data_IF_323003035545
#
_entry.id   IF_323003035545
#
_cell.length_a   1.000
_cell.length_b   1.000
_cell.length_c   1.000
_cell.angle_alpha   90.00
_cell.angle_beta   90.00
_cell.angle_gamma   90.00
#
_symmetry.space_group_name_H-M   'P 1'
#
loop_
_entity.id
_entity.type
_entity.pdbx_description
1 polymer ?
#
# COMPACT_ATOMS: atom_id res chain seq x y z
N UNK A 1 -8.53 -72.43 -40.52
CA UNK A 1 -8.10 -71.29 -40.64
C UNK A 1 -9.02 -70.08 -39.27
N UNK A 2 -7.54 -70.29 -38.34
CA UNK A 2 -8.08 -69.43 -37.19
C UNK A 2 -7.97 -67.73 -37.22
N UNK A 3 -8.53 -66.82 -36.44
CA UNK A 3 -8.51 -65.75 -36.60
C UNK A 3 -7.46 -65.69 -35.07
N UNK A 4 -6.63 -64.77 -34.52
CA UNK A 4 -6.03 -64.56 -33.48
C UNK A 4 -7.00 -62.76 -33.08
N UNK A 5 -6.92 -63.12 -32.06
CA UNK A 5 -7.94 -62.04 -31.03
C UNK A 5 -7.37 -60.89 -30.68
N UNK A 6 -8.60 -60.18 -29.72
CA UNK A 6 -8.93 -58.83 -29.15
C UNK A 6 -7.47 -58.83 -28.41
N UNK A 7 -6.28 -57.66 -28.36
CA UNK A 7 -6.00 -56.99 -27.38
C UNK A 7 -7.12 -56.40 -25.86
N UNK A 8 -6.67 -56.71 -24.97
CA UNK A 8 -7.31 -55.85 -23.54
C UNK A 8 -7.07 -54.89 -23.43
N UNK A 9 -7.78 -53.81 -23.08
CA UNK A 9 -7.07 -52.63 -22.63
C UNK A 9 -7.29 -52.79 -21.05
N UNK A 10 -6.08 -52.65 -20.48
CA UNK A 10 -6.13 -52.87 -19.38
C UNK A 10 -6.63 -51.22 -18.47
N UNK A 11 -7.60 -51.08 -17.85
CA UNK A 11 -8.31 -49.92 -16.94
C UNK A 11 -6.90 -49.37 -15.97
N UNK A 12 -6.44 -48.56 -16.03
CA UNK A 12 -5.88 -47.87 -14.60
C UNK A 12 -6.86 -47.37 -13.92
N UNK A 13 -6.62 -47.25 -12.40
CA UNK A 13 -7.58 -46.92 -11.66
C UNK A 13 -7.71 -45.68 -11.17
N UNK A 14 -8.85 -44.85 -11.13
CA UNK A 14 -8.69 -43.38 -10.61
C UNK A 14 -8.24 -43.28 -9.30
N UNK A 15 -7.63 -43.23 -8.26
CA UNK A 15 -7.05 -43.67 -7.01
C UNK A 15 -6.59 -42.83 -6.94
N UNK A 16 -5.34 -42.14 -8.01
CA UNK A 16 -3.93 -41.50 -7.05
C UNK A 16 -4.17 -39.81 -7.94
N UNK A 17 -5.41 -39.27 -8.13
CA UNK A 17 -5.14 -38.04 -8.88
C UNK A 17 -5.87 -37.02 -7.61
N UNK A 18 -6.28 -37.45 -6.57
CA UNK A 18 -7.44 -36.55 -5.36
C UNK A 18 -6.59 -36.04 -4.41
N UNK A 19 -4.87 -36.45 -4.07
CA UNK A 19 -3.92 -35.90 -3.03
C UNK A 19 -3.80 -34.06 -3.71
N UNK A 20 -3.95 -34.03 -5.02
CA UNK A 20 -2.56 -32.83 -5.63
C UNK A 20 -3.04 -31.51 -5.44
N UNK A 21 -4.51 -31.23 -5.36
CA UNK A 21 -5.05 -29.81 -5.52
C UNK A 21 -5.38 -29.29 -4.08
N UNK A 22 -5.30 -29.66 -3.42
CA UNK A 22 -5.31 -29.11 -1.90
C UNK A 22 -4.51 -28.03 -1.89
N UNK A 23 -2.88 -28.33 -2.08
CA UNK A 23 -2.20 -27.76 -1.30
C UNK A 23 -1.55 -26.38 -2.04
N UNK A 24 -2.47 -25.79 -3.37
CA UNK A 24 -1.88 -24.62 -4.11
C UNK A 24 -3.18 -23.58 -3.89
N UNK A 25 -4.13 -24.30 -3.07
CA UNK A 25 -4.98 -22.73 -2.89
C UNK A 25 -4.39 -22.49 -1.05
N UNK A 26 -3.55 -22.87 -0.85
CA UNK A 26 -3.62 -22.40 0.93
C UNK A 26 -1.87 -21.33 0.30
N UNK A 27 -0.96 -20.61 -0.48
CA UNK A 27 -0.35 -20.40 -0.41
C UNK A 27 -0.90 -18.87 -1.58
N UNK A 28 -1.79 -19.07 -2.19
CA UNK A 28 -2.34 -17.47 -2.82
C UNK A 28 -3.08 -16.57 -1.79
N UNK A 29 -3.39 -17.25 -0.96
CA UNK A 29 -4.17 -16.76 0.23
C UNK A 29 -3.22 -15.85 1.37
N UNK A 30 -2.24 -15.69 1.54
CA UNK A 30 -1.21 -15.32 2.49
C UNK A 30 -0.32 -13.83 1.33
N UNK A 31 -0.83 -13.10 0.57
CA UNK A 31 -0.52 -12.06 0.02
C UNK A 31 -1.68 -11.08 0.52
N UNK A 32 -2.37 -10.95 1.36
CA UNK A 32 -2.93 -9.89 2.31
C UNK A 32 -2.51 -9.40 3.50
N UNK A 33 -1.03 -8.81 3.16
CA UNK A 33 -0.60 -8.12 4.20
C UNK A 33 -0.73 -6.49 3.34
N UNK A 34 -1.42 -5.80 3.61
CA UNK A 34 -2.01 -4.15 3.85
C UNK A 34 -0.40 -4.05 4.73
N UNK A 35 0.39 -4.03 4.96
CA UNK A 35 1.34 -3.82 6.47
C UNK A 35 0.85 -2.32 6.39
N UNK A 36 0.67 -1.89 7.29
CA UNK A 36 0.72 -0.13 7.54
C UNK A 36 1.38 0.60 6.34
N UNK A 37 0.79 1.72 6.39
CA UNK A 37 1.62 2.79 5.29
C UNK A 37 2.07 3.92 5.64
N UNK A 38 3.13 3.36 6.99
CA UNK A 38 4.30 4.29 7.10
C UNK A 38 5.44 4.83 6.33
N UNK A 39 5.02 5.94 5.56
CA UNK A 39 6.16 6.39 4.47
C UNK A 39 7.04 7.09 5.66
N UNK A 40 8.62 6.93 4.89
CA UNK A 40 9.96 7.75 5.04
C UNK A 40 10.74 8.02 4.52
N UNK A 41 11.45 8.66 4.40
CA UNK A 41 12.51 9.15 3.12
C UNK A 41 13.43 9.58 4.36
N UNK A 42 14.96 8.88 3.27
CA UNK A 42 16.14 9.44 3.80
C UNK A 42 16.69 9.77 2.57
N UNK A 43 18.00 11.05 2.87
CA UNK A 43 18.24 10.94 1.89
C UNK A 43 19.79 11.38 2.05
N UNK A 44 20.81 11.03 0.85
CA UNK A 44 21.89 11.17 0.88
C UNK A 44 22.48 12.59 0.51
N UNK A 45 23.93 13.37 1.07
CA UNK A 45 24.68 14.42 0.72
C UNK A 45 24.64 14.81 -0.50
N UNK A 46 24.58 14.10 -1.46
CA UNK A 46 24.37 14.15 -2.74
C UNK A 46 23.12 14.50 -3.69
N UNK A 47 22.01 14.65 -2.57
CA UNK A 47 20.34 14.68 -3.27
C UNK A 47 19.85 13.03 -3.85
N UNK A 48 20.60 12.39 -3.30
CA UNK A 48 19.83 10.50 -2.97
C UNK A 48 18.66 11.06 -2.35
N UNK A 49 17.42 10.12 -2.52
CA UNK A 49 16.48 9.86 -2.25
C UNK A 49 16.10 8.95 -1.86
N UNK A 50 15.95 7.62 -0.79
CA UNK A 50 15.28 6.62 -0.84
C UNK A 50 14.03 6.44 -0.21
N UNK A 51 12.69 6.29 -0.67
CA UNK A 51 11.28 6.24 -0.13
C UNK A 51 11.24 4.62 0.35
N UNK A 52 10.73 4.71 1.55
CA UNK A 52 9.89 3.46 1.88
C UNK A 52 8.63 3.97 2.07
N UNK A 53 8.20 2.89 1.77
CA UNK A 53 6.60 2.72 1.86
C UNK A 53 6.00 1.76 2.50
N UNK A 54 4.89 1.53 2.86
CA UNK A 54 3.98 0.59 2.98
C UNK A 54 4.35 -0.33 4.15
N UNK A 55 5.74 0.66 5.43
CA UNK A 55 6.29 -0.24 6.58
C UNK A 55 5.34 -0.49 7.64
N UNK A 56 5.62 -1.23 8.43
CA UNK A 56 4.74 -2.16 9.58
C UNK A 56 4.28 -0.81 10.51
N UNK A 57 5.99 0.35 11.10
CA UNK A 57 5.95 1.20 11.72
C UNK A 57 6.46 2.02 11.27
N UNK A 58 6.71 3.67 12.04
CA UNK A 58 7.54 4.53 11.81
C UNK A 58 8.68 4.31 12.02
N UNK A 59 9.08 3.48 12.95
CA UNK A 59 10.43 2.96 13.31
C UNK A 59 10.89 2.12 11.84
N UNK A 60 9.95 0.97 11.52
CA UNK A 60 10.51 0.63 10.16
C UNK A 60 10.66 1.21 9.21
N UNK A 61 9.39 2.24 8.80
CA UNK A 61 9.78 2.90 7.71
C UNK A 61 11.35 3.98 7.80
N UNK A 62 11.01 4.31 9.47
CA UNK A 62 12.62 5.31 9.13
C UNK A 62 14.08 4.35 9.34
N UNK A 63 14.22 3.13 9.34
CA UNK A 63 14.77 2.30 9.26
C UNK A 63 15.21 1.71 8.22
N UNK A 64 13.78 1.02 7.37
CA UNK A 64 14.12 0.10 5.87
C UNK A 64 14.28 1.61 5.04
N UNK A 65 13.99 3.03 5.33
CA UNK A 65 14.72 4.04 4.40
C UNK A 65 16.12 4.19 4.71
N UNK A 66 16.52 4.89 6.00
CA UNK A 66 17.92 4.54 5.86
C UNK A 66 19.00 3.69 5.74
N UNK A 67 18.64 2.37 5.91
CA UNK A 67 18.98 1.21 5.36
C UNK A 67 19.40 1.27 3.93
N UNK A 68 18.19 1.77 3.01
CA UNK A 68 18.26 1.64 1.86
C UNK A 68 18.76 2.66 1.13
N UNK A 69 19.27 3.76 1.73
CA UNK A 69 19.79 5.02 1.76
C UNK A 69 21.37 4.68 1.86
N UNK A 70 22.09 3.87 3.04
CA UNK A 70 22.69 3.86 3.19
C UNK A 70 23.68 2.36 2.56
N UNK A 71 22.99 1.80 1.22
CA UNK A 71 23.26 1.30 0.42
C UNK A 71 24.05 2.16 -0.47
N UNK A 72 24.56 3.39 -0.07
CA UNK A 72 25.42 4.10 -0.77
C UNK A 72 26.43 4.67 0.29
N UNK A 73 27.87 4.63 -0.29
CA UNK A 73 28.91 4.96 0.90
C UNK A 73 29.15 6.71 0.83
N UNK A 74 27.59 7.15 1.76
CA UNK A 74 27.57 8.53 1.73
C UNK A 74 26.76 8.68 3.13
N UNK A 75 26.97 9.79 3.96
CA UNK A 75 26.09 10.58 4.61
C UNK A 75 24.36 10.62 4.77
N UNK A 76 24.10 9.50 5.40
CA UNK A 76 22.15 9.59 4.81
C UNK A 76 21.57 10.08 6.21
N UNK A 77 20.66 10.50 5.96
CA UNK A 77 19.71 10.64 7.39
C UNK A 77 18.64 10.87 6.57
N UNK A 78 17.38 10.98 7.52
CA UNK A 78 16.27 10.95 7.51
C UNK A 78 15.69 12.53 7.27
N UNK A 79 14.77 12.61 6.33
CA UNK A 79 14.08 13.85 5.71
C UNK A 79 12.86 13.96 6.92
N UNK A 80 12.32 14.71 7.29
CA UNK A 80 11.45 15.32 8.25
C UNK A 80 11.24 14.25 8.86
N UNK A 81 9.51 13.91 9.58
CA UNK A 81 9.34 12.74 10.57
C UNK A 81 7.97 12.18 9.83
N UNK A 82 8.78 10.61 9.75
CA UNK A 82 7.44 9.66 9.73
C UNK A 82 5.63 10.35 10.51
N UNK A 83 5.06 10.37 9.20
CA UNK A 83 3.39 10.79 9.61
C UNK A 83 2.83 9.44 9.89
N UNK A 84 1.51 9.20 10.22
CA UNK A 84 0.85 7.59 10.27
C UNK A 84 -0.28 8.32 9.35
N UNK A 85 -1.22 7.72 8.32
CA UNK A 85 -2.06 8.44 7.42
C UNK A 85 -3.14 8.11 8.23
N UNK A 86 -4.46 8.72 7.64
CA UNK A 86 -4.42 8.89 6.11
C UNK A 86 -3.70 10.77 5.83
N UNK A 87 -2.56 10.54 5.10
CA UNK A 87 -2.07 11.71 4.16
C UNK A 87 -1.34 11.72 3.53
N UNK A 88 -0.96 12.44 3.03
CA UNK A 88 -0.34 12.57 1.58
C UNK A 88 1.11 12.73 2.03
N UNK A 89 2.17 12.10 1.25
CA UNK A 89 3.48 12.91 1.53
C UNK A 89 3.96 13.17 -0.15
N UNK A 90 4.44 14.92 -0.24
CA UNK A 90 4.80 14.93 -1.70
C UNK A 90 6.00 15.82 -1.56
N UNK A 91 7.18 15.03 -2.03
CA UNK A 91 8.63 15.71 -2.06
C UNK A 91 8.76 16.98 -3.34
N UNK A 92 9.19 17.62 -3.11
CA UNK A 92 9.44 18.64 -3.69
C UNK A 92 10.71 18.78 -4.25
N UNK A 93 11.36 18.83 -5.82
CA UNK A 93 12.87 18.70 -5.78
C UNK A 93 13.57 20.09 -6.40
N UNK A 94 14.79 20.40 -6.28
CA UNK A 94 15.70 21.25 -6.81
C UNK A 94 17.40 20.49 -7.06
N UNK A 95 17.89 21.58 -8.12
CA UNK A 95 18.97 20.82 -8.65
C UNK A 95 20.44 20.61 -7.12
N UNK A 96 19.50 21.39 -6.05
CA UNK A 96 19.95 21.36 -4.97
C UNK A 96 19.79 20.17 -3.63
N UNK A 97 18.59 20.10 -4.12
CA UNK A 97 18.68 18.72 -3.01
C UNK A 97 16.75 18.77 -3.26
N UNK A 98 16.49 17.89 -1.96
CA UNK A 98 15.07 17.44 -2.24
C UNK A 98 14.37 18.25 -0.26
N UNK A 99 13.00 18.69 -0.50
CA UNK A 99 12.53 18.73 0.44
C UNK A 99 11.17 17.74 0.59
N UNK A 100 10.61 17.86 1.90
CA UNK A 100 8.79 16.93 1.51
C UNK A 100 8.32 17.75 2.34
N UNK A 101 6.91 17.06 2.23
CA UNK A 101 5.85 17.96 3.46
C UNK A 101 4.35 16.27 2.96
N UNK A 102 3.91 16.83 4.34
CA UNK A 102 2.52 15.48 4.68
C UNK A 102 1.84 16.29 4.85
N UNK A 103 0.59 15.64 4.40
CA UNK A 103 -0.46 16.05 4.77
C UNK A 103 -2.09 15.78 4.75
N UNK A 104 -2.97 15.72 5.57
CA UNK A 104 -3.98 15.06 4.77
C UNK A 104 -4.84 15.95 3.56
N UNK A 105 -4.56 16.79 3.15
CA UNK A 105 -5.02 17.68 1.33
C UNK A 105 -3.84 17.50 1.47
N UNK A 106 -3.48 16.58 0.29
CA UNK A 106 -2.57 16.19 -0.97
C UNK A 106 -2.04 18.03 -1.58
N UNK A 107 -2.81 18.87 -1.85
CA UNK A 107 -2.48 19.79 -2.50
C UNK A 107 -1.56 20.80 -1.39
N UNK A 108 -2.14 21.17 -0.57
CA UNK A 108 -1.58 22.01 1.11
C UNK A 108 -0.33 21.27 1.00
N UNK A 109 0.34 19.62 0.92
CA UNK A 109 1.28 18.87 1.42
C UNK A 109 2.24 19.38 -0.04
N UNK A 110 1.66 19.18 -1.40
CA UNK A 110 2.44 19.93 -2.06
C UNK A 110 3.27 21.32 -2.42
N UNK A 111 2.20 22.31 -2.09
CA UNK A 111 2.56 23.79 -1.55
C UNK A 111 3.47 23.82 -0.47
N UNK A 112 3.46 23.10 0.21
CA UNK A 112 4.58 23.43 1.49
C UNK A 112 5.88 22.92 0.98
N UNK A 113 5.57 21.73 0.69
CA UNK A 113 7.03 20.90 -0.03
C UNK A 113 7.27 21.79 -0.96
N UNK A 114 6.77 22.52 -1.71
CA UNK A 114 7.64 23.60 -3.06
C UNK A 114 7.79 24.89 -2.14
N UNK A 115 7.29 25.19 -1.16
CA UNK A 115 7.68 26.62 -0.34
C UNK A 115 9.29 26.02 0.06
N UNK A 116 9.20 24.77 1.27
CA UNK A 116 10.16 24.58 1.98
C UNK A 116 11.29 24.48 0.46
N UNK A 117 11.23 23.80 -0.21
CA UNK A 117 12.39 23.40 -1.07
C UNK A 117 12.92 25.02 -1.42
N UNK A 118 11.77 26.09 -2.15
CA UNK A 118 12.76 27.60 -2.59
C UNK A 118 13.42 27.98 -1.38
N UNK A 119 12.95 27.46 0.00
CA UNK A 119 13.07 28.68 1.14
C UNK A 119 14.50 28.30 1.09
N UNK A 120 14.85 26.84 0.81
CA UNK A 120 16.23 25.88 1.09
C UNK A 120 17.01 26.61 -0.07
N UNK A 121 16.73 25.92 -1.02
CA UNK A 121 17.55 26.19 -2.44
C UNK A 121 17.74 27.55 -3.26
N UNK A 122 16.84 28.21 -2.93
CA UNK A 122 16.29 29.12 -3.97
C UNK A 122 16.58 28.91 -5.39
N UNK A 123 16.16 27.88 -5.82
CA UNK A 123 15.97 27.52 -7.40
C UNK A 123 14.72 27.28 -7.73
N UNK A 124 14.56 26.87 -8.80
CA UNK A 124 13.12 26.33 -9.40
C UNK A 124 12.73 25.06 -8.58
N UNK A 125 12.00 24.93 -8.02
CA UNK A 125 11.36 24.17 -7.16
C UNK A 125 10.05 23.38 -7.83
N UNK A 126 10.15 22.00 -7.78
CA UNK A 126 8.91 21.61 -8.40
C UNK A 126 8.46 19.87 -7.42
N UNK A 127 7.27 19.78 -7.45
CA UNK A 127 6.79 18.79 -7.04
C UNK A 127 7.35 17.76 -7.90
N UNK A 128 8.05 16.44 -7.61
CA UNK A 128 8.60 15.59 -8.27
C UNK A 128 7.97 13.82 -7.79
N UNK A 129 7.36 13.97 -6.59
CA UNK A 129 6.68 12.46 -5.89
C UNK A 129 5.42 12.99 -5.15
N UNK A 130 4.46 12.27 -4.99
CA UNK A 130 3.23 12.00 -4.81
C UNK A 130 3.14 10.48 -4.01
N UNK A 131 2.68 10.63 -2.66
CA UNK A 131 2.57 9.31 -2.27
C UNK A 131 1.25 9.52 -1.27
N UNK A 132 0.26 8.64 -1.35
CA UNK A 132 -0.59 8.37 -0.30
C UNK A 132 -0.77 7.14 0.80
N UNK A 133 -0.95 7.36 2.09
CA UNK A 133 -0.43 6.99 2.83
C UNK A 133 -2.22 6.63 3.66
N UNK A 134 -2.97 5.54 3.63
CA UNK A 134 -4.18 5.24 3.54
C UNK A 134 -4.59 5.46 4.90
N UNK A 135 -3.46 4.92 5.66
CA UNK A 135 -3.87 5.11 7.64
C UNK A 135 -4.72 3.59 7.64
N UNK A 136 -4.27 3.23 8.69
CA UNK A 136 -4.55 2.20 9.40
C UNK A 136 -6.05 2.21 10.21
N UNK A 137 -7.06 1.58 9.72
CA UNK A 137 -8.13 1.52 11.02
C UNK A 137 -8.64 0.25 10.96
N UNK A 138 -8.38 -0.47 12.27
CA UNK A 138 -8.55 -1.54 12.75
C UNK A 138 -10.35 -1.37 13.80
N UNK A 139 -10.32 -2.55 14.07
CA UNK A 139 -11.40 -3.34 14.65
C UNK A 139 -11.10 -4.37 15.33
N UNK A 140 -11.77 -4.71 16.56
CA UNK A 140 -11.70 -5.85 17.26
C UNK A 140 -12.32 -6.18 18.26
N UNK A 141 -13.26 -7.34 17.91
CA UNK A 141 -14.12 -7.76 18.62
C UNK A 141 -13.78 -8.44 19.76
N UNK A 142 -13.90 -8.60 21.07
CA UNK A 142 -14.13 -9.04 22.25
C UNK A 142 -15.08 -9.50 22.30
N UNK A 143 -15.53 -11.02 23.26
CA UNK A 143 -16.88 -11.65 23.93
C UNK A 143 -16.42 -12.38 25.72
N UNK A 144 -17.05 -11.51 25.83
CA UNK A 144 -16.97 -12.81 27.32
C UNK A 144 -18.56 -12.75 28.11
N UNK A 145 -18.91 -12.51 29.83
CA UNK A 145 -20.23 -13.07 29.87
C UNK A 145 -21.14 -12.05 30.08
N UNK A 146 -20.75 -10.34 29.73
CA UNK A 146 -21.10 -9.32 29.11
C UNK A 146 -21.63 -9.08 27.82
N UNK A 147 -21.41 -10.55 26.96
CA UNK A 147 -21.48 -10.38 25.74
C UNK A 147 -20.51 -9.87 24.99
N UNK A 148 -20.91 -9.58 23.38
CA UNK A 148 -19.70 -8.75 22.37
C UNK A 148 -19.29 -7.02 22.61
N UNK A 149 -18.09 -6.91 22.67
CA UNK A 149 -17.69 -5.73 22.89
C UNK A 149 -17.08 -5.49 21.28
N UNK A 150 -17.25 -4.04 20.80
CA UNK A 150 -16.48 -4.11 19.42
C UNK A 150 -15.75 -2.78 19.73
N UNK A 151 -14.42 -2.58 19.70
CA UNK A 151 -13.82 -1.60 19.39
C UNK A 151 -13.60 -1.47 17.98
N UNK A 152 -13.37 0.03 17.34
CA UNK A 152 -13.15 0.05 16.23
C UNK A 152 -12.89 1.33 15.75
N UNK A 153 -12.21 1.71 14.42
CA UNK A 153 -11.24 3.36 14.51
C UNK A 153 -9.92 3.31 15.05
N UNK A 154 -9.23 1.92 15.54
CA UNK A 154 -7.73 2.46 16.03
C UNK A 154 -6.49 2.30 14.82
N UNK A 155 -5.71 2.64 15.13
CA UNK A 155 -4.60 3.00 14.59
C UNK A 155 -3.62 1.50 14.37
N UNK A 156 -3.92 1.06 15.29
CA UNK A 156 -3.16 -0.44 14.98
C UNK A 156 -4.03 -1.81 15.81
N UNK A 157 -3.59 -3.15 15.24
CA UNK A 157 -4.27 -4.45 15.58
C UNK A 157 -3.99 -4.39 17.86
N UNK A 158 -2.93 -3.61 18.01
CA UNK A 158 -2.40 -4.11 19.23
C UNK A 158 -3.50 -2.80 20.25
N UNK A 159 -3.91 -1.94 19.70
CA UNK A 159 -4.64 -0.92 20.38
C UNK A 159 -6.09 -1.41 20.07
N UNK A 160 -6.88 -1.78 18.96
CA UNK A 160 -7.89 -2.19 18.85
C UNK A 160 -8.08 -3.69 19.72
N UNK A 161 -7.26 -4.73 19.99
CA UNK A 161 -7.30 -5.78 20.86
C UNK A 161 -7.43 -5.42 22.06
N UNK A 162 -6.30 -4.30 22.42
CA UNK A 162 -6.67 -4.10 24.30
C UNK A 162 -7.77 -2.87 24.31
N UNK A 163 -8.45 -2.25 24.05
CA UNK A 163 -9.70 -1.42 23.36
C UNK A 163 -10.55 -2.29 23.90
N UNK A 164 -10.80 -3.66 22.66
CA UNK A 164 -11.95 -3.96 22.91
C UNK A 164 -11.75 -5.08 24.21
N UNK A 165 -10.84 -5.59 24.63
CA UNK A 165 -10.33 -6.09 25.86
C UNK A 165 -10.97 -5.30 27.26
N UNK A 166 -10.73 -4.39 26.96
CA UNK A 166 -10.89 -3.00 28.55
C UNK A 166 -12.07 -3.03 27.96
N UNK A 167 -12.98 -3.24 27.26
CA UNK A 167 -14.55 -2.90 26.54
C UNK A 167 -15.65 -3.76 27.36
N UNK A 168 -14.92 -4.77 27.15
CA UNK A 168 -15.44 -6.29 27.52
C UNK A 168 -15.51 -5.84 29.18
N UNK A 169 -14.39 -6.24 29.81
CA UNK A 169 -13.80 -6.35 30.77
C UNK A 169 -15.05 -5.01 31.41
N UNK A 170 -14.70 -4.01 31.61
CA UNK A 170 -15.65 -3.16 31.83
C UNK A 170 -17.24 -3.02 32.13
N UNK A 171 -17.84 -4.09 31.31
CA UNK A 171 -19.18 -4.75 31.09
C UNK A 171 -19.28 -5.73 31.61
N UNK A 172 -18.64 -6.82 32.61
CA UNK A 172 -19.07 -7.56 33.01
C UNK A 172 -18.85 -7.92 34.43
N UNK A 173 -19.32 -8.80 34.83
CA UNK A 173 -18.71 -8.96 36.64
C UNK A 173 -17.57 -10.18 36.38
N UNK A 174 -17.24 -10.81 35.12
CA UNK A 174 -16.26 -12.07 35.39
C UNK A 174 -15.57 -11.64 34.29
N UNK A 175 -14.51 -10.75 34.76
CA UNK A 175 -13.41 -9.73 33.26
C UNK A 175 -12.84 -11.07 32.55
N UNK A 176 -12.18 -11.92 33.73
CA UNK A 176 -11.41 -13.23 33.06
C UNK A 176 -12.02 -13.74 32.08
N UNK A 177 -13.54 -13.83 31.50
CA UNK A 177 -14.06 -14.08 30.80
C UNK A 177 -13.92 -13.62 29.06
N UNK A 178 -13.53 -12.88 29.11
CA UNK A 178 -13.58 -11.86 27.98
C UNK A 178 -11.70 -12.51 26.99
N UNK A 179 -12.25 -12.84 26.06
CA UNK A 179 -11.17 -13.38 25.24
C UNK A 179 -11.04 -12.33 23.61
N UNK A 180 -10.44 -12.00 22.84
CA UNK A 180 -10.21 -11.73 21.43
C UNK A 180 -11.10 -12.11 20.71
N UNK A 181 -12.10 -12.28 19.48
CA UNK A 181 -12.52 -13.11 18.92
C UNK A 181 -12.39 -13.00 17.14
N UNK A 182 -11.90 -11.38 16.87
CA UNK A 182 -11.99 -11.20 15.73
C UNK A 182 -11.21 -10.00 15.92
N UNK A 183 -9.97 -9.48 15.10
CA UNK A 183 -9.38 -8.01 14.75
C UNK A 183 -9.12 -8.01 13.30
N UNK A 184 -9.51 -7.23 12.78
CA UNK A 184 -8.72 -6.69 11.41
C UNK A 184 -9.30 -5.53 10.28
N UNK A 185 -8.84 -4.92 9.98
CA UNK A 185 -9.03 -3.91 9.21
C UNK A 185 -9.58 -3.66 8.00
N UNK A 186 -9.73 -4.82 7.60
CA UNK A 186 -11.13 -4.48 6.43
C UNK A 186 -12.27 -3.95 6.44
N UNK A 187 -12.27 -3.01 5.23
CA UNK A 187 -13.68 -2.44 5.57
C UNK A 187 -14.93 -3.16 5.83
N UNK A 188 -15.59 -3.25 7.00
CA UNK A 188 -16.82 -4.03 6.78
C UNK A 188 -18.19 -3.84 7.94
N UNK A 189 -19.00 -4.23 7.78
CA UNK A 189 -20.52 -3.30 8.69
C UNK A 189 -20.23 -5.41 10.09
N UNK A 190 -20.43 -4.54 10.70
CA UNK A 190 -20.29 -5.43 12.19
C UNK A 190 -21.27 -5.44 12.95
N UNK A 191 -22.35 -6.37 12.93
CA UNK A 191 -23.42 -6.05 13.78
C UNK A 191 -22.99 -6.89 14.96
N UNK A 192 -24.08 -6.59 16.49
CA UNK A 192 -24.53 -7.31 17.52
C UNK A 192 -25.98 -7.73 17.69
N UNK A 193 -26.27 -8.99 17.80
CA UNK A 193 -27.68 -9.05 17.98
C UNK A 193 -27.96 -9.64 19.57
N UNK A 194 -28.63 -9.18 20.30
CA UNK A 194 -28.93 -10.45 21.89
C UNK A 194 -30.43 -10.08 22.01
N UNK A 195 -30.71 -10.85 22.64
CA UNK A 195 -32.11 -11.17 23.81
C UNK A 195 -31.99 -11.39 24.94
N UNK A 196 -31.47 -10.18 25.71
CA UNK A 196 -30.81 -10.01 27.07
C UNK A 196 -30.18 -11.50 27.66
N UNK A 197 -30.31 -12.48 27.30
CA UNK A 197 -29.91 -13.99 27.58
C UNK A 197 -29.00 -14.73 26.59
N UNK A 198 -29.27 -14.37 25.24
CA UNK A 198 -28.23 -14.83 24.04
C UNK A 198 -27.61 -13.88 23.48
N UNK A 199 -26.11 -13.58 22.82
CA UNK A 199 -25.86 -13.01 22.20
C UNK A 199 -25.60 -13.24 21.15
N UNK A 200 -25.27 -12.37 19.59
CA UNK A 200 -24.16 -13.20 19.08
C UNK A 200 -23.70 -11.58 18.13
N UNK A 201 -22.93 -12.14 17.12
CA UNK A 201 -22.32 -11.11 16.24
C UNK A 201 -21.90 -11.44 15.09
N UNK A 202 -21.64 -10.96 14.21
CA UNK A 202 -21.27 -11.19 12.20
C UNK A 202 -20.61 -9.87 11.91
N UNK A 203 -19.91 -10.38 10.59
CA UNK A 203 -19.12 -9.55 9.73
C UNK A 203 -20.26 -9.56 8.52
N UNK A 204 -19.92 -8.02 7.41
CA UNK A 204 -20.45 -8.67 6.37
C UNK A 204 -20.38 -7.34 5.31
N UNK A 205 -20.21 -7.34 4.13
CA UNK A 205 -19.73 -6.48 3.33
C UNK A 205 -20.70 -4.90 3.36
N UNK A 206 -22.18 -5.40 3.96
CA UNK A 206 -23.35 -4.95 3.67
C UNK A 206 -24.21 -4.87 5.43
N UNK A 207 -24.58 -3.90 5.37
CA UNK A 207 -25.29 -3.73 6.89
C UNK A 207 -26.38 -4.64 7.37
N UNK A 208 -27.31 -4.46 6.10
CA UNK A 208 -28.15 -5.30 6.42
C UNK A 208 -28.02 -6.77 6.44
N UNK A 209 -26.73 -7.25 5.78
CA UNK A 209 -26.60 -8.59 5.84
C UNK A 209 -25.66 -9.03 7.06
N UNK A 210 -25.02 -7.92 7.60
CA UNK A 210 -24.28 -7.90 9.01
C UNK A 210 -25.32 -7.87 9.87
N UNK A 211 -26.64 -7.63 10.05
CA UNK A 211 -27.84 -7.43 10.95
C UNK A 211 -28.55 -8.81 10.75
N UNK A 212 -28.98 -9.02 9.16
CA UNK A 212 -29.57 -10.51 8.97
C UNK A 212 -28.78 -11.64 9.87
N UNK A 213 -27.16 -11.27 9.69
CA UNK A 213 -26.55 -12.90 9.81
C UNK A 213 -26.25 -12.83 11.18
N UNK A 214 -26.43 -11.45 12.40
CA UNK A 214 -25.83 -11.36 13.73
C UNK A 214 -27.33 -11.81 14.39
N UNK A 215 -28.14 -11.62 13.82
CA UNK A 215 -29.60 -11.77 14.41
C UNK A 215 -30.31 -13.20 14.15
N UNK A 216 -30.09 -13.50 13.10
CA UNK A 216 -29.85 -15.19 12.76
C UNK A 216 -28.97 -16.30 13.76
N UNK A 217 -28.14 -15.60 14.01
CA UNK A 217 -26.88 -16.25 15.01
C UNK A 217 -27.32 -16.82 16.23
N UNK A 218 -28.06 -15.10 16.64
CA UNK A 218 -28.51 -15.20 17.79
C UNK A 218 -29.98 -15.64 18.46
N UNK A 219 -30.73 -16.26 17.15
CA UNK A 219 -31.72 -16.69 17.56
C UNK A 219 -31.42 -18.38 17.88
N UNK A 220 -30.56 -19.11 16.90
CA UNK A 220 -29.79 -19.85 16.67
C UNK A 220 -29.32 -20.01 18.22
N UNK A 221 -28.56 -19.19 18.41
CA UNK A 221 -28.33 -19.75 20.28
C UNK A 221 -29.22 -20.06 20.97
N UNK A 222 -30.47 -19.26 21.05
CA UNK A 222 -31.38 -18.75 21.82
C UNK A 222 -32.34 -20.20 21.72
N UNK A 223 -32.26 -20.88 20.72
CA UNK A 223 -33.15 -21.82 20.52
C UNK A 223 -34.49 -21.56 19.80
N UNK A 224 -34.56 -20.56 18.60
CA UNK A 224 -35.33 -19.84 17.88
C UNK A 224 -36.27 -18.44 18.99
N UNK A 225 -35.37 -18.30 20.28
CA UNK A 225 -36.15 -17.08 20.87
C UNK A 225 -35.70 -15.57 19.67
N UNK A 226 -36.59 -15.03 19.62
CA UNK A 226 -36.01 -13.61 18.71
C UNK A 226 -35.73 -13.44 19.55
N UNK A 227 -34.33 -12.21 18.65
CA UNK A 227 -32.87 -11.13 18.73
C UNK A 227 -33.77 -9.76 18.26
N UNK A 228 -33.93 -9.13 19.65
CA UNK A 228 -34.66 -7.60 19.70
C UNK A 228 -33.47 -6.22 19.15
N UNK A 229 -32.69 -6.71 20.39
CA UNK A 229 -31.70 -5.12 20.15
C UNK A 229 -30.45 -5.68 19.25
N UNK A 230 -30.25 -4.80 18.02
CA UNK A 230 -29.07 -4.69 17.43
C UNK A 230 -28.11 -3.22 17.32
N UNK A 231 -27.20 -3.61 17.89
CA UNK A 231 -25.59 -2.76 17.68
C UNK A 231 -25.45 -3.05 16.20
N UNK A 232 -24.96 -2.06 15.04
CA UNK A 232 -24.08 -1.79 13.74
C UNK A 232 -23.03 -0.55 14.37
N UNK A 233 -22.14 -1.07 13.44
CA UNK A 233 -20.97 -0.48 13.53
C UNK A 233 -20.04 -0.59 11.99
N UNK A 234 -19.69 0.56 11.30
CA UNK A 234 -18.83 0.04 9.92
C UNK A 234 -17.48 0.61 10.33
N UNK A 235 -16.50 -0.48 10.34
CA UNK A 235 -15.47 -0.33 9.85
C UNK A 235 -15.20 0.51 8.47
N UNK A 236 -14.79 1.63 8.00
CA UNK A 236 -14.35 2.14 6.94
C UNK A 236 -13.12 1.12 5.98
N UNK A 237 -12.19 0.81 6.96
CA UNK A 237 -10.96 0.54 6.76
C UNK A 237 -9.75 1.67 6.61
N UNK A 238 -8.81 1.07 5.67
CA UNK A 238 -8.21 2.43 5.28
C UNK A 238 -9.04 3.33 4.17
N UNK A 239 -8.44 4.72 4.51
CA UNK A 239 -8.94 5.69 3.56
C UNK A 239 -8.45 5.55 2.12
N UNK A 240 -9.31 5.52 1.03
CA UNK A 240 -8.16 5.58 0.04
C UNK A 240 -8.20 7.17 -0.77
N UNK A 241 -6.90 6.99 -1.05
CA UNK A 241 -6.16 8.46 -1.73
C UNK A 241 -7.36 9.15 -2.38
N UNK A 242 -7.13 10.55 -1.76
CA UNK A 242 -8.44 11.31 -2.85
C UNK A 242 -8.11 11.91 -3.73
N UNK A 243 -9.10 12.23 -4.55
CA UNK A 243 -8.76 12.82 -5.88
C UNK A 243 -7.86 14.06 -6.20
N UNK A 244 -7.71 14.61 -5.18
CA UNK A 244 -6.14 15.97 -5.15
C UNK A 244 -5.04 15.21 -5.06
N UNK A 245 -5.08 13.83 -4.87
CA UNK A 245 -3.69 13.15 -5.15
C UNK A 245 -2.91 12.97 -6.77
N UNK A 246 -4.13 12.25 -7.23
CA UNK A 246 -4.52 12.20 -8.73
C UNK A 246 -4.48 14.09 -9.70
N UNK A 247 -4.47 14.77 -9.28
CA UNK A 247 -4.63 16.17 -9.44
C UNK A 247 -2.84 16.34 -9.25
N UNK A 248 -2.11 16.43 -8.22
CA UNK A 248 -0.71 16.37 -8.12
C UNK A 248 0.41 15.57 -8.63
N UNK A 249 -0.12 14.02 -9.21
CA UNK A 249 0.42 13.22 -9.69
C UNK A 249 0.29 13.85 -11.39
N UNK A 250 -0.41 13.91 -11.61
CA UNK A 250 -0.86 14.83 -13.27
C UNK A 250 -0.46 16.26 -13.57
N UNK A 251 0.25 16.72 -12.49
CA UNK A 251 0.98 18.27 -12.42
C UNK A 251 2.55 17.60 -12.65
N UNK A 252 3.18 16.59 -11.84
CA UNK A 252 4.25 16.16 -11.70
C UNK A 252 4.54 15.48 -13.11
N UNK A 253 3.99 14.50 -13.75
CA UNK A 253 3.22 14.43 -14.80
C UNK A 253 3.81 15.61 -16.16
N UNK A 254 2.88 16.60 -15.79
CA UNK A 254 2.83 17.54 -16.95
C UNK A 254 4.58 18.38 -16.73
N UNK A 255 4.80 18.45 -15.90
CA UNK A 255 6.09 19.15 -15.57
C UNK A 255 6.96 18.59 -16.52
N UNK A 256 7.41 17.13 -16.07
CA UNK A 256 8.32 15.94 -16.52
C UNK A 256 8.02 16.26 -17.95
N UNK A 257 7.00 16.08 -18.69
CA UNK A 257 6.80 16.31 -20.07
C UNK A 257 6.91 17.76 -20.53
N UNK A 258 7.26 18.60 -19.75
CA UNK A 258 7.57 19.48 -20.50
C UNK A 258 8.64 20.25 -20.39
N UNK A 259 9.42 19.59 -19.64
CA UNK A 259 11.17 19.20 -19.26
C UNK A 259 11.77 18.49 -20.43
N UNK A 260 11.14 17.65 -20.94
CA UNK A 260 11.20 16.80 -22.68
C UNK A 260 10.99 17.23 -23.67
N UNK A 261 10.07 18.50 -23.43
CA UNK A 261 9.72 19.04 -24.53
C UNK A 261 10.90 19.31 -25.83
N UNK A 262 10.64 18.67 -26.81
CA UNK A 262 11.85 19.42 -27.77
C UNK A 262 11.93 21.02 -28.28
N UNK A 263 12.93 21.36 -27.46
CA UNK A 263 13.57 22.45 -27.62
C UNK A 263 14.68 22.49 -29.02
N UNK A 264 14.41 23.34 -30.13
CA UNK A 264 14.80 22.96 -31.46
C UNK A 264 15.96 22.20 -31.86
N UNK A 265 15.43 21.11 -32.94
CA UNK A 265 16.10 20.41 -33.31
C UNK A 265 17.45 20.68 -33.92
N UNK A 266 18.84 20.33 -32.97
CA UNK A 266 19.86 20.57 -33.29
C UNK A 266 20.47 19.01 -32.83
N UNK A 267 20.94 18.74 -33.68
CA UNK A 267 21.88 17.50 -33.64
C UNK A 267 22.31 16.14 -32.58
N UNK A 268 21.80 15.38 -33.06
CA UNK A 268 21.79 13.88 -31.77
C UNK A 268 22.96 13.90 -31.02
N UNK A 269 22.99 14.29 -29.64
CA UNK A 269 23.73 14.06 -28.77
C UNK A 269 23.96 12.88 -27.72
N UNK A 270 25.02 12.13 -28.13
CA UNK A 270 25.27 10.96 -27.43
C UNK A 270 25.41 11.50 -25.38
N UNK A 271 24.61 10.43 -24.94
CA UNK A 271 24.70 10.44 -23.45
C UNK A 271 25.42 9.04 -22.95
N UNK A 272 25.46 9.06 -21.48
CA UNK A 272 25.56 7.93 -20.67
C UNK A 272 24.76 8.30 -19.77
N UNK A 273 23.90 7.07 -19.60
CA UNK A 273 23.06 7.11 -18.26
C UNK A 273 23.95 5.92 -16.95
N UNK A 274 23.33 6.28 -15.84
CA UNK A 274 24.21 5.78 -14.79
C UNK A 274 23.12 5.73 -14.07
N UNK A 275 22.64 4.71 -13.42
CA UNK A 275 21.22 4.54 -13.23
C UNK A 275 21.29 3.70 -11.51
N UNK A 276 21.25 3.97 -10.33
CA UNK A 276 21.42 3.53 -9.16
C UNK A 276 20.24 3.06 -8.48
N UNK A 277 19.41 2.02 -8.41
CA UNK A 277 17.77 1.65 -8.35
C UNK A 277 16.71 2.64 -9.25
N UNK A 278 16.38 3.42 -8.34
CA UNK A 278 15.10 4.55 -9.39
C UNK A 278 16.12 5.99 -9.70
N UNK A 279 16.82 6.03 -9.39
CA UNK A 279 17.34 6.93 -9.84
C UNK A 279 18.65 7.15 -10.92
N UNK A 280 18.56 8.11 -11.74
CA UNK A 280 19.30 8.01 -13.10
C UNK A 280 19.48 9.08 -13.26
N UNK A 281 21.03 9.20 -13.34
CA UNK A 281 21.58 10.48 -13.89
C UNK A 281 22.14 10.22 -15.68
N UNK A 282 21.92 11.03 -16.20
CA UNK A 282 21.99 11.40 -17.83
C UNK A 282 22.98 12.35 -17.83
N UNK A 283 24.52 12.00 -18.31
CA UNK A 283 25.26 13.01 -19.21
C UNK A 283 25.02 13.04 -20.16
N UNK A 284 24.66 14.00 -20.87
CA UNK A 284 25.04 14.55 -22.50
C UNK A 284 26.27 14.91 -22.99
N UNK A 285 26.86 14.82 -24.37
CA UNK A 285 28.24 15.02 -24.39
C UNK A 285 28.65 16.54 -24.69
N UNK A 286 27.39 17.46 -24.49
CA UNK A 286 27.31 18.64 -24.69
C UNK A 286 27.35 19.47 -22.96
N UNK A 287 27.52 18.74 -22.11
CA UNK A 287 28.04 18.78 -20.68
C UNK A 287 26.87 18.92 -19.93
N UNK A 288 25.66 18.76 -20.17
CA UNK A 288 24.37 18.68 -19.67
C UNK A 288 23.85 18.02 -18.89
N UNK A 289 23.64 17.98 -17.47
CA UNK A 289 23.34 16.60 -16.80
C UNK A 289 22.03 16.94 -16.62
N UNK A 290 21.33 15.82 -16.50
CA UNK A 290 19.86 15.70 -16.04
C UNK A 290 19.35 14.51 -15.03
N UNK A 291 19.03 14.68 -14.24
CA UNK A 291 18.94 13.65 -13.02
C UNK A 291 16.95 13.68 -12.97
N UNK A 292 16.54 11.90 -13.02
CA UNK A 292 15.33 11.96 -13.32
C UNK A 292 15.56 10.49 -12.00
N UNK A 293 13.70 10.03 -12.16
CA UNK A 293 13.33 8.76 -11.38
C UNK A 293 12.73 7.68 -12.51
N UNK A 294 13.50 6.48 -12.76
CA UNK A 294 13.14 5.62 -13.58
C UNK A 294 12.38 4.73 -12.73
N UNK A 295 11.37 3.65 -13.11
CA UNK A 295 11.13 2.81 -13.06
C UNK A 295 11.66 1.69 -12.75
N UNK A 296 11.13 0.80 -11.57
CA UNK A 296 12.08 -0.55 -11.05
C UNK A 296 11.37 -1.50 -11.41
N UNK A 297 11.46 -2.54 -12.50
CA UNK A 297 10.87 -3.77 -12.69
C UNK A 297 10.43 -4.44 -11.55
N UNK A 298 9.33 -4.95 -11.02
CA UNK A 298 8.48 -5.08 -9.86
C UNK A 298 9.20 -6.68 -9.41
N UNK A 299 9.88 -7.54 -10.57
CA UNK A 299 10.43 -8.57 -10.15
C UNK A 299 11.68 -8.85 -10.09
N UNK A 300 12.37 -7.63 -10.38
CA UNK A 300 14.20 -7.64 -9.81
C UNK A 300 14.76 -6.39 -9.29
N UNK A 301 13.61 -5.58 -9.30
CA UNK A 301 14.24 -4.10 -8.20
C UNK A 301 15.23 -3.38 -8.86
N UNK A 302 15.46 -3.88 -10.33
CA UNK A 302 16.43 -2.92 -10.91
C UNK A 302 16.14 -2.10 -11.90
N UNK A 303 16.43 -0.70 -12.11
CA UNK A 303 15.79 0.24 -13.04
C UNK A 303 15.52 -0.54 -14.59
N UNK A 304 14.52 -0.37 -14.85
CA UNK A 304 14.23 -0.72 -16.55
C UNK A 304 14.57 0.29 -17.51
N UNK A 305 15.63 0.39 -18.68
CA UNK A 305 16.13 0.65 -19.52
C UNK A 305 15.83 -0.15 -20.81
N UNK A 306 14.95 -1.15 -20.77
CA UNK A 306 14.46 -1.65 -22.32
C UNK A 306 13.13 -1.95 -23.11
N UNK A 307 12.27 -1.08 -23.27
CA UNK A 307 11.05 -0.96 -23.38
C UNK A 307 10.67 -2.10 -24.55
N UNK A 308 11.68 -3.26 -25.22
CA UNK A 308 10.98 -3.84 -26.63
C UNK A 308 10.66 -5.25 -25.74
N UNK A 309 10.73 -5.62 -24.36
CA UNK A 309 10.34 -7.18 -23.79
C UNK A 309 9.73 -7.50 -22.67
N UNK A 310 9.54 -6.23 -21.85
CA UNK A 310 8.63 -6.36 -20.82
C UNK A 310 8.17 -4.94 -20.41
N UNK A 311 6.87 -4.50 -20.85
CA UNK A 311 5.78 -3.96 -20.54
C UNK A 311 5.80 -2.47 -19.99
N UNK A 312 6.70 -1.52 -20.63
CA UNK A 312 7.09 -0.22 -20.86
C UNK A 312 6.62 0.57 -19.12
N UNK A 313 7.60 1.61 -19.25
CA UNK A 313 7.36 2.89 -18.76
C UNK A 313 8.05 3.88 -19.55
N UNK A 314 7.44 4.83 -19.57
CA UNK A 314 7.58 5.37 -20.56
C UNK A 314 7.83 7.22 -20.63
N UNK A 315 9.10 7.44 -20.69
CA UNK A 315 9.46 8.30 -21.05
C UNK A 315 10.26 8.72 -22.58
N UNK A 316 10.63 10.21 -22.72
CA UNK A 316 10.43 10.78 -24.11
C UNK A 316 12.12 11.22 -23.55
N UNK A 317 13.25 11.04 -24.36
CA UNK A 317 14.53 11.73 -24.31
C UNK A 317 14.12 13.17 -24.18
N UNK A 318 15.48 13.99 -24.00
CA UNK A 318 15.17 15.49 -24.06
C UNK A 318 14.55 16.19 -25.68
N UNK A 319 14.61 15.02 -26.56
CA UNK A 319 13.93 15.85 -27.42
C UNK A 319 12.86 15.00 -28.07
N UNK A 320 11.98 14.60 -26.97
CA UNK A 320 10.85 13.91 -27.03
C UNK A 320 10.37 12.87 -27.57
N UNK A 321 11.76 12.17 -28.27
CA UNK A 321 11.41 10.87 -28.70
C UNK A 321 10.96 9.62 -27.72
N UNK A 322 10.04 8.84 -27.75
CA UNK A 322 9.82 7.74 -26.89
C UNK A 322 11.05 6.67 -27.29
N UNK A 323 11.43 6.20 -26.45
CA UNK A 323 12.28 4.97 -26.20
C UNK A 323 12.03 3.77 -26.96
N UNK A 324 13.02 3.53 -27.70
CA UNK A 324 12.78 2.59 -28.81
C UNK A 324 12.64 2.84 -29.95
N UNK A 325 12.21 3.85 -30.89
CA UNK A 325 12.33 4.13 -32.19
C UNK A 325 13.40 4.78 -32.25
N UNK A 326 14.32 4.10 -32.64
CA UNK A 326 15.47 3.75 -33.95
C UNK A 326 15.18 3.29 -34.64
N UNK A 327 14.50 3.91 -36.27
CA UNK A 327 13.88 3.21 -37.38
C UNK A 327 15.85 2.22 -37.72
N UNK A 328 15.01 1.34 -38.19
CA UNK A 328 15.87 0.73 -39.49
C UNK A 328 16.65 1.40 -40.12
#
# INVERSE_FOLDING_TARGET
MKRPGYLTTRQLSPALLAGARVLFAAILCALSAHANAWIAIAHGDDGYAFVESNADSSAEAADNALAGCRKVPMGCRLLGSPAAGPVALVIARANGGITESTSPDPLAAAERAVKDCKTHFKQVCQPDLVSWDEGDRWFAISTGNGGPFIEYGDKSETEAKSGALKGCRNRTDKPETCEIKAASKKPTWIAVADNGTNYAWAENSTKDGALSAARKECERAGGGKPCGSTNVVFNPGPVAAPNSVATVQARIERQHKAATAPRDADAVVRYSDTCHNTDCVRKYENGKTVRYTACLNPATALPMNDPTRLGGCGGTDSRGNFFGMGNL
#
